data_IF_822144177943
#
_entry.id   IF_822144177943
#
_cell.length_a   1.000
_cell.length_b   1.000
_cell.length_c   1.000
_cell.angle_alpha   90.00
_cell.angle_beta   90.00
_cell.angle_gamma   90.00
#
_symmetry.space_group_name_H-M   'P 1'
#
loop_
_entity.id
_entity.type
_entity.pdbx_description
1 polymer ?
#
# COMPACT_ATOMS: atom_id res chain seq x y z
N UNK A 1 -12.23 -18.20 7.19
CA UNK A 1 -11.78 -16.86 6.51
C UNK A 1 -10.66 -17.51 5.24
N UNK A 2 -10.89 -16.72 4.01
CA UNK A 2 -9.73 -16.37 3.36
C UNK A 2 -8.45 -16.25 3.73
N UNK A 3 -7.71 -16.31 3.78
CA UNK A 3 -5.77 -15.88 3.97
C UNK A 3 -6.00 -14.98 3.30
N UNK A 4 -5.63 -13.72 4.19
CA UNK A 4 -4.99 -12.43 3.57
C UNK A 4 -3.53 -12.24 3.12
N UNK A 5 -3.30 -12.04 2.43
CA UNK A 5 -1.73 -11.55 2.33
C UNK A 5 -0.69 -11.40 3.58
N UNK A 6 -1.30 -10.33 3.71
CA UNK A 6 -0.53 -9.84 5.00
C UNK A 6 -0.33 -10.46 5.97
N UNK A 7 -1.11 -11.50 6.13
CA UNK A 7 -1.02 -12.45 7.42
C UNK A 7 0.32 -13.59 6.97
N UNK A 8 0.29 -13.36 5.69
CA UNK A 8 1.95 -14.82 5.54
C UNK A 8 3.32 -13.96 6.10
N UNK A 9 3.23 -12.78 6.13
CA UNK A 9 4.89 -11.83 6.20
C UNK A 9 4.86 -12.00 7.82
N UNK A 10 6.25 -12.35 8.28
CA UNK A 10 7.03 -12.08 9.34
C UNK A 10 7.17 -10.36 9.54
N UNK A 11 5.96 -9.92 10.44
CA UNK A 11 6.16 -9.01 11.19
C UNK A 11 7.44 -8.56 11.75
N UNK A 12 8.25 -9.06 12.78
CA UNK A 12 9.21 -9.30 13.29
C UNK A 12 10.40 -8.86 12.57
N UNK A 13 10.66 -9.28 11.83
CA UNK A 13 11.97 -9.26 10.62
C UNK A 13 11.58 -8.05 9.14
N UNK A 14 10.58 -7.08 9.41
CA UNK A 14 10.08 -6.00 8.69
C UNK A 14 10.82 -4.54 8.94
N UNK A 15 12.01 -4.23 8.09
CA UNK A 15 12.25 -3.17 8.28
C UNK A 15 11.03 -2.12 7.74
N UNK A 16 11.39 -0.81 7.79
CA UNK A 16 10.60 0.61 7.90
C UNK A 16 11.07 1.69 7.94
N UNK A 17 11.32 2.60 7.14
CA UNK A 17 10.25 2.99 5.78
C UNK A 17 10.81 2.02 4.76
N UNK A 18 9.72 1.00 4.14
CA UNK A 18 9.98 0.31 2.78
C UNK A 18 8.82 0.61 2.21
N UNK A 19 9.01 0.04 0.90
CA UNK A 19 7.67 -0.41 -0.08
C UNK A 19 8.22 -1.94 -0.48
N UNK A 20 6.88 -2.62 -0.51
CA UNK A 20 6.92 -4.11 -0.66
C UNK A 20 5.97 -4.18 -2.00
N UNK A 21 5.98 -5.30 -2.30
CA UNK A 21 4.91 -6.09 -3.21
C UNK A 21 4.08 -6.96 -2.38
N UNK A 22 2.96 -6.55 -2.49
CA UNK A 22 1.65 -7.10 -1.39
C UNK A 22 0.92 -8.16 -2.01
N UNK A 23 0.69 -7.97 -3.04
CA UNK A 23 0.17 -8.92 -3.97
C UNK A 23 0.06 -8.29 -5.31
N UNK A 24 0.04 -9.60 -6.40
CA UNK A 24 0.02 -9.25 -7.47
C UNK A 24 -1.38 -10.24 -7.94
N UNK A 25 -2.08 -9.40 -8.78
CA UNK A 25 -3.40 -10.25 -9.30
C UNK A 25 -3.44 -10.18 -10.73
N UNK A 26 -4.24 -10.56 -11.41
CA UNK A 26 -4.95 -10.02 -12.57
C UNK A 26 -6.60 -10.48 -13.06
N UNK A 27 -6.83 -9.42 -13.73
CA UNK A 27 -8.52 -9.51 -13.92
C UNK A 27 -9.02 -10.96 -15.17
N UNK A 28 -9.88 -11.49 -15.03
CA UNK A 28 -10.34 -11.92 -15.81
C UNK A 28 -10.03 -11.83 -17.42
N UNK A 29 -10.21 -10.76 -17.74
CA UNK A 29 -9.74 -10.41 -19.31
C UNK A 29 -8.43 -9.73 -19.28
N UNK A 30 -7.60 -10.10 -18.18
CA UNK A 30 -5.91 -9.76 -18.28
C UNK A 30 -5.36 -8.79 -17.80
N UNK A 31 -5.84 -7.62 -17.39
CA UNK A 31 -5.22 -6.42 -16.79
C UNK A 31 -4.83 -6.94 -15.25
N UNK A 32 -3.84 -6.31 -15.33
CA UNK A 32 -2.30 -6.84 -13.91
C UNK A 32 -3.22 -5.12 -13.11
N UNK A 33 -3.47 -6.31 -11.54
CA UNK A 33 -3.29 -5.50 -10.22
C UNK A 33 -2.59 -5.36 -9.45
N UNK A 34 -1.55 -4.56 -9.17
CA UNK A 34 -0.55 -5.05 -7.98
C UNK A 34 -0.97 -3.87 -6.92
N UNK A 35 -1.28 -4.70 -5.70
CA UNK A 35 -0.85 -3.57 -4.21
C UNK A 35 0.50 -3.71 -3.60
N UNK A 36 0.63 -2.51 -3.22
CA UNK A 36 2.15 -2.03 -2.54
C UNK A 36 1.40 -1.96 -0.79
N UNK A 37 2.28 -2.43 -0.58
CA UNK A 37 2.61 -2.15 1.38
C UNK A 37 3.33 -1.45 1.18
N UNK A 38 3.23 -0.09 1.43
CA UNK A 38 3.78 1.63 1.87
C UNK A 38 4.04 1.07 3.51
N UNK A 39 5.04 1.02 4.05
CA UNK A 39 5.35 0.66 5.36
C UNK A 39 6.32 2.02 5.94
N UNK A 40 5.72 2.75 6.74
CA UNK A 40 6.28 4.07 7.14
C UNK A 40 6.79 3.61 8.79
N UNK A 41 5.55 2.71 9.49
CA UNK A 41 6.42 2.48 11.18
C UNK A 41 6.72 1.37 11.39
N UNK A 42 7.83 0.79 11.81
CA UNK A 42 8.35 -0.33 12.32
C UNK A 42 7.40 -0.94 12.89
N UNK A 43 6.89 -2.39 12.38
CA UNK A 43 5.51 -3.20 13.27
C UNK A 43 5.62 -3.22 14.34
N UNK A 44 4.75 -3.28 15.05
CA UNK A 44 4.62 -3.18 16.97
C UNK A 44 5.98 -2.23 17.98
N UNK A 45 7.04 -1.49 16.95
CA UNK A 45 7.59 -0.38 17.94
C UNK A 45 6.87 0.69 17.60
N UNK A 46 6.35 1.29 16.60
CA UNK A 46 6.12 2.82 16.05
C UNK A 46 4.57 2.71 15.71
N UNK A 47 3.88 3.86 15.70
CA UNK A 47 2.56 3.66 15.02
C UNK A 47 2.42 5.14 14.72
N UNK A 48 1.50 5.45 13.61
CA UNK A 48 1.21 7.10 13.01
C UNK A 48 0.08 7.44 14.15
N UNK A 49 -0.54 8.64 14.29
CA UNK A 49 -1.56 9.16 15.00
C UNK A 49 -2.43 9.12 14.25
N UNK A 50 -3.69 9.22 14.79
CA UNK A 50 -4.97 9.14 13.98
C UNK A 50 -5.29 10.01 13.17
N UNK A 51 -5.51 11.26 13.90
CA UNK A 51 -5.21 12.56 13.15
C UNK A 51 -4.80 12.57 12.14
N UNK A 52 -3.16 12.36 12.10
CA UNK A 52 -1.74 12.71 11.14
C UNK A 52 -2.26 11.41 10.22
N UNK A 53 -2.35 10.46 10.25
CA UNK A 53 -2.85 8.98 9.26
C UNK A 53 -3.79 9.85 8.18
N UNK A 54 -5.24 10.35 9.02
CA UNK A 54 -6.29 10.50 8.43
C UNK A 54 -5.50 11.70 7.22
N UNK A 55 -5.20 12.61 7.99
CA UNK A 55 -4.90 14.24 7.23
C UNK A 55 -3.35 13.73 6.14
N UNK A 56 -2.57 12.94 6.65
CA UNK A 56 -1.87 12.25 5.32
C UNK A 56 -2.52 11.68 3.93
N UNK A 57 -3.45 10.45 4.89
CA UNK A 57 -4.43 10.09 3.56
C UNK A 57 -5.24 10.76 2.47
N UNK A 58 -5.34 12.17 2.93
CA UNK A 58 -6.24 13.08 1.81
C UNK A 58 -4.68 13.52 0.95
N UNK A 59 -4.23 14.27 1.88
CA UNK A 59 -2.65 14.74 0.91
C UNK A 59 -2.22 13.75 0.01
N UNK A 60 -2.00 12.39 0.12
CA UNK A 60 -1.36 10.99 -0.32
C UNK A 60 -1.70 10.58 -1.62
N UNK A 61 -3.07 10.82 -1.33
CA UNK A 61 -3.90 10.50 -2.68
C UNK A 61 -3.78 11.20 -3.59
N UNK A 62 -3.79 12.81 -3.63
CA UNK A 62 -3.32 13.65 -4.26
C UNK A 62 -1.96 13.79 -4.72
N UNK A 63 -1.21 13.55 -4.43
CA UNK A 63 0.12 13.86 -4.40
C UNK A 63 0.27 12.62 -5.15
N UNK A 64 0.32 11.42 -4.79
CA UNK A 64 1.11 10.26 -5.24
C UNK A 64 -0.17 9.95 -6.89
N UNK A 65 -1.29 10.34 -7.27
CA UNK A 65 -1.75 10.60 -8.58
C UNK A 65 -1.21 11.50 -9.36
N UNK A 66 -0.37 12.73 -8.87
CA UNK A 66 -0.01 13.14 -10.05
C UNK A 66 1.35 13.16 -10.38
N UNK A 67 2.29 12.16 -9.74
CA UNK A 67 3.56 12.15 -9.63
C UNK A 67 3.74 10.83 -10.34
N UNK A 68 2.82 9.89 -10.26
CA UNK A 68 3.07 8.05 -10.43
C UNK A 68 1.74 8.08 -11.09
N UNK A 69 0.75 8.34 -11.60
CA UNK A 69 0.30 7.80 -12.95
C UNK A 69 1.17 8.08 -14.00
N UNK A 70 0.97 7.77 -14.95
CA UNK A 70 1.23 7.40 -16.60
C UNK A 70 0.58 6.67 -17.15
N UNK A 71 1.22 6.75 -18.87
CA UNK A 71 0.47 5.65 -19.62
C UNK A 71 0.21 4.25 -19.42
N UNK A 72 0.86 4.09 -18.84
CA UNK A 72 1.32 2.61 -18.67
C UNK A 72 0.56 1.75 -17.56
N UNK A 73 -0.01 2.54 -16.46
CA UNK A 73 -0.19 2.40 -14.87
C UNK A 73 -1.17 3.83 -13.77
N UNK A 74 -2.13 3.09 -13.70
CA UNK A 74 -3.32 4.09 -13.03
C UNK A 74 -3.15 3.36 -11.62
N UNK A 75 -3.08 4.77 -10.64
CA UNK A 75 -3.47 4.46 -9.21
C UNK A 75 -4.94 4.05 -9.08
N UNK A 76 -5.32 2.96 -8.91
CA UNK A 76 -6.96 2.73 -7.99
C UNK A 76 -7.27 3.09 -6.66
N UNK A 77 -6.24 2.73 -5.48
CA UNK A 77 -6.93 3.22 -3.80
C UNK A 77 -5.76 3.35 -3.40
N UNK A 78 -5.39 4.61 -2.31
CA UNK A 78 -4.47 4.89 -1.13
C UNK A 78 -5.10 4.59 0.08
N UNK A 79 -5.10 3.42 0.86
CA UNK A 79 -5.54 3.29 2.03
C UNK A 79 -5.14 3.54 3.29
N UNK A 80 -5.18 3.68 4.40
CA UNK A 80 -4.41 3.41 5.72
C UNK A 80 -4.72 2.10 6.52
N UNK A 81 -4.26 1.30 6.67
CA UNK A 81 -3.57 0.42 7.42
C UNK A 81 -4.19 0.32 8.61
N UNK A 82 -5.57 -0.46 9.17
CA UNK A 82 -5.82 -0.25 10.35
C UNK A 82 -4.88 -0.43 11.91
N UNK A 83 -3.43 -0.71 11.20
CA UNK A 83 -2.75 -1.12 12.49
C UNK A 83 -2.14 0.29 12.39
N UNK A 84 -1.97 1.56 11.73
CA UNK A 84 -1.61 2.32 11.68
C UNK A 84 0.33 2.23 11.61
N UNK A 85 0.32 1.69 10.94
CA UNK A 85 2.24 1.73 10.41
C UNK A 85 2.49 1.51 8.56
N UNK A 86 1.09 1.67 7.97
CA UNK A 86 1.62 2.10 6.86
C UNK A 86 0.26 2.28 6.08
N UNK A 87 0.74 2.27 4.42
CA UNK A 87 -0.93 2.83 3.60
C UNK A 87 -0.72 1.17 2.37
N UNK A 88 -2.08 1.13 2.20
CA UNK A 88 -1.72 -0.08 1.20
C UNK A 88 -2.32 0.88 -0.16
N UNK A 89 -1.49 0.56 -1.20
CA UNK A 89 -1.43 1.52 -2.66
C UNK A 89 -2.07 0.86 -3.59
N UNK A 90 -3.09 0.71 -4.46
CA UNK A 90 -3.50 -0.64 -5.56
C UNK A 90 -3.57 0.06 -6.78
N UNK A 91 -3.05 -0.54 -7.62
CA UNK A 91 -2.59 0.40 -8.98
C UNK A 91 -2.87 -0.89 -10.38
N UNK A 92 -3.52 -0.54 -10.85
CA UNK A 92 -3.53 -1.32 -12.88
C UNK A 92 -2.34 -1.17 -13.58
N UNK A 93 -1.78 -2.59 -13.47
CA UNK A 93 -0.04 -1.93 -14.07
C UNK A 93 0.44 -2.71 -13.76
N UNK A 94 2.28 -2.64 -13.99
CA UNK A 94 3.40 -3.59 -12.78
C UNK A 94 4.15 -2.60 -12.72
N UNK A 95 3.94 -1.54 -11.89
CA UNK A 95 5.69 -0.40 -12.08
C UNK A 95 6.81 -1.25 -10.66
N UNK A 96 7.82 -0.84 -10.65
CA UNK A 96 8.56 -1.40 -10.09
C UNK A 96 9.19 -0.29 -9.28
#
# INVERSE_FOLDING_TARGET
MPLIDSFMVDHTKMSAPAVRVAKDMSTPKGDDIRVFDLRFCMPNKEIMSQKGVHTLEHLFAGFMRDYLNSEDFEIIDISPMGCRTGFYMSVIGRPT
#
